data_IF_607749362137
#
_entry.id   IF_607749362137
#
_cell.length_a   1.000
_cell.length_b   1.000
_cell.length_c   1.000
_cell.angle_alpha   90.00
_cell.angle_beta   90.00
_cell.angle_gamma   90.00
#
_symmetry.space_group_name_H-M   'P 1'
#
loop_
_entity.id
_entity.type
_entity.pdbx_description
1 polymer ?
#
# COMPACT_ATOMS: atom_id res chain seq x y z
N UNK A 1 -3.98 29.50 -17.03
CA UNK A 1 -4.68 29.11 -15.52
C UNK A 1 -5.72 28.71 -15.63
N UNK A 2 -5.90 27.14 -14.88
CA UNK A 2 -7.15 26.24 -15.48
C UNK A 2 -6.78 24.56 -15.24
N UNK A 3 -6.03 24.11 -14.19
CA UNK A 3 -5.42 22.99 -14.35
C UNK A 3 -5.82 22.69 -13.36
N UNK A 4 -7.27 21.94 -13.08
CA UNK A 4 -7.20 20.55 -11.57
C UNK A 4 -8.04 22.25 -10.98
N UNK A 5 -9.43 22.39 -10.82
CA UNK A 5 -10.05 22.65 -9.50
C UNK A 5 -10.83 21.24 -9.06
N UNK A 6 -9.78 20.85 -8.25
CA UNK A 6 -10.82 19.56 -7.59
C UNK A 6 -11.43 19.82 -6.60
N UNK A 7 -12.80 19.08 -6.29
CA UNK A 7 -13.57 19.21 -5.79
C UNK A 7 -12.76 18.58 -4.42
N UNK A 8 -13.09 19.48 -3.01
CA UNK A 8 -12.73 19.09 -1.51
C UNK A 8 -12.47 17.54 -1.37
N UNK A 9 -13.84 16.57 -1.50
CA UNK A 9 -13.86 14.85 -1.33
C UNK A 9 -12.82 14.64 -2.22
N UNK A 10 -12.47 14.79 -3.54
CA UNK A 10 -11.59 14.05 -4.59
C UNK A 10 -10.25 14.35 -3.71
N UNK A 11 -9.45 15.79 -3.25
CA UNK A 11 -8.00 16.10 -2.34
C UNK A 11 -7.88 15.10 -1.07
N UNK A 12 -9.33 14.55 -0.44
CA UNK A 12 -8.90 13.54 0.41
C UNK A 12 -8.66 12.28 0.01
N UNK A 13 -9.75 11.70 -1.30
CA UNK A 13 -9.37 10.66 -1.84
C UNK A 13 -7.91 10.43 -2.29
N UNK A 14 -7.25 11.63 -2.85
CA UNK A 14 -6.17 11.05 -3.04
C UNK A 14 -4.64 11.66 -1.98
N UNK A 15 -5.14 12.21 -1.06
CA UNK A 15 -4.70 11.94 -0.04
C UNK A 15 -4.34 10.38 1.03
N UNK A 16 -5.45 10.17 0.73
CA UNK A 16 -5.83 8.95 1.07
C UNK A 16 -5.38 7.38 0.29
N UNK A 17 -5.09 7.66 -0.41
CA UNK A 17 -4.32 7.08 -1.61
C UNK A 17 -3.17 6.92 -1.11
N UNK A 18 -2.15 8.35 -1.18
CA UNK A 18 -0.94 8.34 -1.07
C UNK A 18 -0.28 7.63 0.58
N UNK A 19 -1.05 8.02 1.28
CA UNK A 19 -1.22 7.34 2.64
C UNK A 19 -1.10 5.88 2.49
N UNK A 20 -1.83 5.09 1.92
CA UNK A 20 -2.70 4.06 1.88
C UNK A 20 -0.86 2.98 0.97
N UNK A 21 -0.59 3.49 -0.38
CA UNK A 21 0.77 3.33 -0.72
C UNK A 21 1.62 3.03 0.13
N UNK A 22 1.86 4.09 0.90
CA UNK A 22 3.26 4.23 2.11
C UNK A 22 2.81 3.34 3.44
N UNK A 23 1.65 3.57 3.41
CA UNK A 23 1.18 2.47 5.32
C UNK A 23 1.60 0.84 4.04
N UNK A 24 1.27 0.69 2.78
CA UNK A 24 1.58 -0.41 1.96
C UNK A 24 3.30 -1.00 2.50
N UNK A 25 3.94 0.49 1.71
CA UNK A 25 5.45 0.21 1.76
C UNK A 25 5.84 0.28 3.00
N UNK A 26 5.37 0.87 4.12
CA UNK A 26 5.85 0.83 5.56
C UNK A 26 5.75 -0.65 5.92
N UNK A 27 4.67 -1.20 6.22
CA UNK A 27 4.25 -2.82 6.36
C UNK A 27 5.36 -3.59 5.74
N UNK A 28 5.67 -3.83 4.56
CA UNK A 28 6.88 -4.24 3.49
C UNK A 28 8.01 -4.38 4.79
N UNK A 29 8.20 -2.93 4.74
CA UNK A 29 9.59 -2.58 5.41
C UNK A 29 9.77 -3.26 6.56
N UNK A 30 8.97 -2.54 7.83
CA UNK A 30 8.33 -3.22 8.92
C UNK A 30 8.80 -4.60 9.34
N UNK A 31 8.40 -5.41 8.16
CA UNK A 31 8.33 -7.19 8.17
C UNK A 31 9.57 -7.21 7.65
N UNK A 32 10.53 -6.79 6.79
CA UNK A 32 11.63 -6.68 6.39
C UNK A 32 12.11 -6.77 8.03
N UNK A 33 12.40 -5.98 8.76
CA UNK A 33 13.48 -5.28 9.59
C UNK A 33 12.55 -6.30 10.70
N UNK A 34 12.00 -6.34 10.84
CA UNK A 34 11.37 -7.52 12.05
C UNK A 34 12.24 -9.09 11.78
N UNK A 35 11.32 -9.29 10.66
CA UNK A 35 11.56 -11.12 10.62
C UNK A 35 13.21 -11.33 9.26
N UNK A 36 13.53 -10.34 8.78
CA UNK A 36 14.80 -10.60 7.49
C UNK A 36 16.39 -10.15 8.73
N UNK A 37 16.92 -11.51 8.81
CA UNK A 37 18.09 -11.01 8.61
C UNK A 37 19.71 -10.32 7.96
N UNK A 38 18.90 -10.18 6.86
CA UNK A 38 19.68 -9.73 6.13
C UNK A 38 19.49 -8.48 5.26
N UNK A 39 19.81 -7.54 4.52
CA UNK A 39 19.47 -6.21 4.17
C UNK A 39 18.03 -6.12 3.63
N UNK A 40 17.37 -4.95 3.43
CA UNK A 40 16.44 -4.98 2.93
C UNK A 40 16.47 -4.91 1.26
N UNK A 41 17.61 -4.82 0.60
CA UNK A 41 17.71 -5.03 -1.10
C UNK A 41 18.19 -6.61 -1.40
N UNK A 42 18.85 -6.96 -0.13
CA UNK A 42 18.96 -8.77 -0.41
C UNK A 42 17.46 -9.40 -0.03
N UNK A 43 16.88 -8.94 0.13
CA UNK A 43 15.48 -9.77 0.86
C UNK A 43 14.73 -9.59 -0.28
N UNK A 44 14.95 -8.34 -0.80
CA UNK A 44 13.42 -7.89 -1.65
C UNK A 44 14.06 -9.08 -3.00
N UNK A 45 15.36 -8.50 -3.28
CA UNK A 45 16.25 -9.45 -4.40
C UNK A 45 15.07 -10.99 -4.25
N UNK A 46 16.35 -11.20 -3.42
CA UNK A 46 15.86 -12.65 -2.99
C UNK A 46 14.28 -13.27 -2.94
N UNK A 47 13.41 -12.23 -2.53
CA UNK A 47 11.80 -12.88 -2.81
C UNK A 47 10.94 -12.44 -3.83
N UNK A 48 11.97 -11.64 -4.84
CA UNK A 48 11.62 -12.15 -6.36
C UNK A 48 12.06 -12.98 -7.15
N UNK A 49 13.54 -13.68 -6.95
CA UNK A 49 14.13 -15.23 -7.02
C UNK A 49 13.19 -15.88 -6.63
N UNK A 50 12.86 -16.03 -5.61
CA UNK A 50 11.96 -16.73 -4.99
C UNK A 50 10.86 -17.22 -5.71
N UNK A 51 10.40 -16.34 -5.73
CA UNK A 51 8.96 -16.06 -6.26
C UNK A 51 7.80 -15.53 -4.72
N UNK A 52 8.52 -15.36 -3.83
CA UNK A 52 7.52 -14.91 -2.75
C UNK A 52 7.52 -13.59 -2.53
N UNK A 53 8.00 -12.63 -2.93
CA UNK A 53 7.52 -10.94 -3.27
C UNK A 53 6.25 -10.78 -3.09
N UNK A 54 5.24 -11.38 -3.78
CA UNK A 54 3.83 -11.08 -3.54
C UNK A 54 3.23 -11.60 -2.49
N UNK A 55 3.70 -12.74 -1.11
CA UNK A 55 3.62 -12.43 -0.18
C UNK A 55 4.12 -11.26 1.00
N UNK A 56 5.06 -10.83 0.43
CA UNK A 56 6.01 -9.80 1.14
C UNK A 56 4.66 -8.58 1.06
N UNK A 57 4.57 -8.43 -0.25
CA UNK A 57 3.11 -7.29 -0.36
C UNK A 57 2.22 -7.33 0.15
N UNK A 58 1.37 -8.63 -0.07
CA UNK A 58 0.61 -9.04 0.71
C UNK A 58 0.53 -8.62 2.64
N UNK A 59 1.51 -9.24 3.11
CA UNK A 59 2.27 -8.53 4.61
C UNK A 59 1.98 -7.17 4.75
N UNK A 60 2.41 -6.67 3.44
CA UNK A 60 2.59 -4.90 3.69
C UNK A 60 0.80 -4.21 3.66
N UNK A 61 -0.08 -5.29 2.73
CA UNK A 61 -1.42 -4.97 2.35
C UNK A 61 -1.83 -4.84 3.65
N UNK A 62 -1.50 -5.74 4.88
CA UNK A 62 -2.13 -5.60 6.67
C UNK A 62 -2.09 -4.60 6.78
N UNK A 63 -0.69 -3.66 6.72
CA UNK A 63 -0.43 -2.21 7.69
C UNK A 63 -1.38 -1.45 6.72
N UNK A 64 -2.08 -1.16 5.15
CA UNK A 64 -2.65 -0.20 4.84
C UNK A 64 -3.83 -0.50 5.06
N UNK A 65 -4.74 -1.90 5.48
CA UNK A 65 -5.87 -2.26 5.88
C UNK A 65 -5.97 -1.66 7.53
N UNK A 66 -4.88 -1.36 8.06
CA UNK A 66 -5.23 -1.05 9.52
C UNK A 66 -5.47 0.24 9.14
N UNK A 67 -4.58 1.04 8.63
CA UNK A 67 -4.75 2.54 8.09
C UNK A 67 -6.08 2.76 7.23
N UNK A 68 -6.20 1.78 6.98
CA UNK A 68 -7.78 2.08 6.32
C UNK A 68 -8.90 1.99 7.53
N UNK A 69 -9.09 0.77 8.28
CA UNK A 69 -9.62 1.10 9.59
C UNK A 69 -9.67 2.15 10.36
N UNK A 70 -8.33 3.15 10.88
CA UNK A 70 -8.12 4.32 11.57
C UNK A 70 -9.30 5.14 10.57
N UNK A 71 -8.72 5.54 8.95
CA UNK A 71 -9.56 6.58 8.56
C UNK A 71 -11.42 6.41 8.89
N UNK A 72 -11.85 4.90 8.92
CA UNK A 72 -13.19 4.54 9.00
C UNK A 72 -13.74 5.10 10.24
N UNK A 73 -12.97 4.90 11.34
CA UNK A 73 -13.27 5.08 12.91
C UNK A 73 -12.94 6.72 13.25
N UNK A 74 -12.20 7.39 12.02
CA UNK A 74 -12.01 8.94 12.01
C UNK A 74 -13.46 9.53 11.17
N UNK A 75 -14.36 8.63 10.80
CA UNK A 75 -15.40 9.34 10.10
C UNK A 75 -14.39 9.68 8.61
N UNK A 76 -13.88 9.78 8.56
CA UNK A 76 -12.66 10.24 7.13
C UNK A 76 -13.35 9.60 5.83
N UNK A 77 -14.21 9.00 5.48
CA UNK A 77 -14.90 7.83 4.73
C UNK A 77 -14.10 8.33 2.97
N UNK A 78 -13.81 9.45 2.71
CA UNK A 78 -13.56 9.99 1.74
C UNK A 78 -11.85 9.59 1.48
N UNK A 79 -11.32 9.78 2.14
CA UNK A 79 -9.73 8.91 3.01
C UNK A 79 -9.63 7.99 2.89
N UNK A 80 -10.48 6.96 3.85
CA UNK A 80 -10.76 5.74 3.57
C UNK A 80 -10.72 4.82 2.08
N UNK A 81 -12.18 5.50 1.38
CA UNK A 81 -12.07 5.23 -0.36
C UNK A 81 -10.61 5.33 -1.13
N UNK A 82 -10.23 6.78 -0.46
CA UNK A 82 -8.42 6.72 -1.08
C UNK A 82 -7.81 5.44 -0.96
N UNK A 83 -7.42 4.97 0.01
CA UNK A 83 -6.93 3.90 0.76
C UNK A 83 -7.46 2.71 0.25
N UNK A 84 -8.37 2.60 0.08
CA UNK A 84 -9.23 1.23 -0.71
C UNK A 84 -8.12 1.35 -2.35
N UNK A 85 -9.07 2.38 -3.25
CA UNK A 85 -8.14 2.37 -4.61
C UNK A 85 -6.86 1.95 -4.28
N UNK A 86 -6.18 2.69 -3.86
CA UNK A 86 -4.68 2.20 -3.26
C UNK A 86 -4.82 0.87 -3.30
N UNK A 87 -5.36 0.19 -2.59
CA UNK A 87 -4.79 -1.44 -1.88
C UNK A 87 -5.42 -1.82 -3.14
N UNK A 88 -6.62 -1.81 -4.33
CA UNK A 88 -6.98 -2.61 -5.26
C UNK A 88 -5.93 -1.89 -6.26
N UNK A 89 -5.64 -0.92 -6.80
CA UNK A 89 -4.59 -1.02 -7.95
C UNK A 89 -2.89 -1.41 -7.64
N UNK A 90 -2.60 -1.95 -6.16
CA UNK A 90 -1.37 -2.37 -5.86
C UNK A 90 -1.88 -4.45 -5.90
N UNK A 91 -3.20 -4.53 -5.31
CA UNK A 91 -3.11 -6.04 -5.59
C UNK A 91 -3.35 -6.30 -7.18
N UNK A 92 -3.82 -5.65 -8.14
CA UNK A 92 -3.62 -5.64 -9.05
C UNK A 92 -2.45 -6.07 -10.15
N UNK A 93 -1.08 -5.03 -9.32
CA UNK A 93 0.25 -5.43 -9.93
C UNK A 93 0.71 -6.20 -9.06
N UNK A 94 0.10 -6.69 -7.68
CA UNK A 94 0.73 -8.30 -7.14
C UNK A 94 0.40 -9.54 -7.84
N UNK A 95 -0.78 -8.93 -8.42
CA UNK A 95 -1.50 -10.17 -9.78
C UNK A 95 -0.72 -10.33 -11.04
N UNK A 96 -0.29 -9.13 -10.98
CA UNK A 96 0.60 -9.10 -12.31
C UNK A 96 1.76 -9.94 -12.26
N UNK A 97 2.61 -9.40 -11.80
CA UNK A 97 4.10 -10.24 -10.69
C UNK A 97 3.61 -11.31 -10.85
N UNK A 98 2.78 -12.01 -9.87
CA UNK A 98 2.95 -13.12 -9.44
C UNK A 98 2.29 -14.48 -10.57
N UNK A 99 1.56 -13.99 -11.49
CA UNK A 99 1.07 -14.79 -12.57
C UNK A 99 1.94 -14.66 -13.89
N UNK A 100 2.94 -13.95 -14.09
CA UNK A 100 3.58 -13.35 -15.47
C UNK A 100 4.58 -14.17 -15.13
#
# INVERSE_FOLDING_TARGET
MGLIDMNHNQKNQLIGFIIGILANAIGILAYILIFSKNSIALTLQDAYYRGYLGKLIMLGALLDLAVFFFFINRYENERARGVLIASAVLTIIILILQFT
#
